data_IF_634393281112
#
_entry.id   IF_634393281112
#
_cell.length_a   1.000
_cell.length_b   1.000
_cell.length_c   1.000
_cell.angle_alpha   90.00
_cell.angle_beta   90.00
_cell.angle_gamma   90.00
#
_symmetry.space_group_name_H-M   'P 1'
#
loop_
_entity.id
_entity.type
_entity.pdbx_description
1 polymer ?
#
# COMPACT_ATOMS: atom_id res chain seq x y z
N UNK A 1 -14.34 -0.32 20.55
CA UNK A 1 -13.14 -0.03 19.80
C UNK A 1 -12.08 -0.20 19.38
N UNK A 2 -12.32 0.12 18.18
CA UNK A 2 -11.26 -0.61 17.22
C UNK A 2 -10.16 0.27 17.24
N UNK A 3 -8.74 -0.25 17.04
CA UNK A 3 -8.11 0.14 16.63
C UNK A 3 -7.01 -1.03 15.56
N UNK A 4 -6.52 -0.09 14.33
CA UNK A 4 -6.13 -0.87 13.18
C UNK A 4 -6.87 -0.63 11.72
N UNK A 5 -6.60 -1.47 10.94
CA UNK A 5 -7.21 -1.25 9.75
C UNK A 5 -8.82 -1.66 9.54
N UNK A 6 -9.87 -0.74 9.12
CA UNK A 6 -11.31 -0.71 8.72
C UNK A 6 -11.20 -0.48 7.43
N UNK A 7 -12.27 -0.67 6.79
CA UNK A 7 -12.91 -0.91 5.65
C UNK A 7 -14.25 -0.63 5.28
N UNK A 8 -14.66 0.39 4.26
CA UNK A 8 -16.43 0.81 4.31
C UNK A 8 -16.86 -0.20 3.35
N UNK A 9 -18.26 -0.80 2.93
CA UNK A 9 -18.52 -1.07 1.60
C UNK A 9 -18.15 -1.07 0.19
N UNK A 10 -17.61 0.06 0.00
CA UNK A 10 -16.88 0.37 -1.39
C UNK A 10 -15.32 -0.05 -1.26
N UNK A 11 -15.62 -1.08 -0.51
CA UNK A 11 -13.87 -1.77 -0.72
C UNK A 11 -12.47 -0.30 -0.40
N UNK A 12 -12.91 0.98 0.32
CA UNK A 12 -12.07 2.42 0.77
C UNK A 12 -11.60 1.62 2.04
N UNK A 13 -10.49 1.59 1.85
CA UNK A 13 -9.70 1.23 3.46
C UNK A 13 -8.99 2.81 4.44
N UNK A 14 -8.99 2.39 5.48
CA UNK A 14 -8.80 3.77 6.55
C UNK A 14 -7.92 2.77 7.23
N UNK A 15 -6.73 3.27 8.42
CA UNK A 15 -6.40 3.08 9.15
C UNK A 15 -6.84 3.77 10.78
N UNK A 16 -7.23 3.04 11.51
CA UNK A 16 -7.35 4.07 13.01
C UNK A 16 -6.78 3.38 13.82
N UNK A 17 -5.57 5.31 14.43
CA UNK A 17 -4.35 5.30 15.28
C UNK A 17 -4.99 5.40 16.46
N UNK A 18 -4.49 5.36 17.69
CA UNK A 18 -4.55 5.60 18.96
C UNK A 18 -3.22 6.44 19.26
N UNK A 19 -4.49 8.13 19.12
CA UNK A 19 -3.60 9.27 19.82
C UNK A 19 -2.50 9.13 20.88
N UNK A 20 -3.41 8.93 22.03
CA UNK A 20 -3.29 8.97 23.34
C UNK A 20 -4.19 7.94 24.10
N UNK A 21 -3.99 8.14 25.66
CA UNK A 21 -4.90 7.26 26.60
C UNK A 21 -6.60 7.73 26.38
N UNK A 22 -6.51 9.09 25.91
CA UNK A 22 -8.19 9.85 26.03
C UNK A 22 -8.80 10.02 24.46
N UNK A 23 -7.47 9.69 23.32
CA UNK A 23 -8.07 9.73 22.12
C UNK A 23 -7.92 8.54 21.24
N UNK A 24 -8.86 7.41 21.24
CA UNK A 24 -9.02 6.47 20.84
C UNK A 24 -9.67 6.39 19.68
N UNK A 25 -9.49 6.09 18.07
CA UNK A 25 -9.80 6.22 17.01
C UNK A 25 -10.05 6.82 16.03
N UNK A 26 -8.74 7.80 16.21
CA UNK A 26 -8.48 8.99 14.81
C UNK A 26 -7.99 8.14 13.75
N UNK A 27 -8.72 8.87 12.57
CA UNK A 27 -7.67 8.57 11.16
C UNK A 27 -6.37 9.36 11.07
N UNK A 28 -5.97 7.38 10.83
CA UNK A 28 -4.25 7.36 10.47
C UNK A 28 -3.97 8.61 8.99
N UNK A 29 -3.27 9.65 8.95
CA UNK A 29 -2.77 10.11 7.58
C UNK A 29 -1.20 10.15 7.37
N UNK A 30 -1.30 10.50 5.81
CA UNK A 30 0.32 9.99 5.14
C UNK A 30 0.72 9.07 5.44
N UNK A 31 2.27 8.66 5.50
CA UNK A 31 2.59 7.36 6.06
C UNK A 31 2.67 6.63 7.26
N UNK A 32 2.20 5.44 6.96
CA UNK A 32 2.14 4.78 7.89
C UNK A 32 3.16 3.65 7.81
N UNK A 33 3.91 3.24 8.60
CA UNK A 33 4.85 1.47 8.45
C UNK A 33 4.11 0.99 9.70
N UNK A 34 3.24 -0.49 9.38
CA UNK A 34 3.09 -1.45 9.68
C UNK A 34 3.64 -2.57 10.66
N UNK A 35 3.89 -2.49 11.56
CA UNK A 35 5.10 -3.18 12.66
C UNK A 35 5.00 -4.68 12.42
N UNK A 36 3.89 -5.33 12.31
CA UNK A 36 2.79 -6.33 11.84
C UNK A 36 3.33 -7.38 11.03
N UNK A 37 3.29 -6.16 9.76
CA UNK A 37 3.20 -6.98 8.20
C UNK A 37 5.41 -6.23 7.60
N UNK A 38 5.45 -5.21 8.17
CA UNK A 38 6.47 -4.79 7.91
C UNK A 38 6.62 -3.55 6.36
N UNK A 39 5.39 -3.77 6.05
CA UNK A 39 5.26 -2.85 5.01
C UNK A 39 4.70 -1.32 5.09
N UNK A 40 4.80 -0.49 4.48
CA UNK A 40 4.60 1.02 4.68
C UNK A 40 3.34 1.08 3.23
N UNK A 41 2.77 1.80 3.72
CA UNK A 41 1.28 2.65 3.37
C UNK A 41 1.05 3.90 3.50
N UNK A 42 0.45 4.01 2.33
CA UNK A 42 0.38 6.00 2.35
C UNK A 42 -1.72 6.24 2.80
N UNK A 43 -1.96 7.15 3.88
CA UNK A 43 -3.12 7.72 3.59
C UNK A 43 -3.38 8.94 3.41
N UNK A 44 -4.08 8.93 2.50
CA UNK A 44 -4.21 10.25 1.80
C UNK A 44 -4.43 11.53 2.95
N UNK A 45 -3.75 12.74 2.57
CA UNK A 45 -3.76 13.38 4.15
C UNK A 45 -4.77 14.07 4.10
N UNK A 46 -5.83 14.56 3.33
CA UNK A 46 -7.23 15.34 3.48
C UNK A 46 -8.07 13.93 3.47
N UNK A 47 -8.31 13.00 3.30
CA UNK A 47 -9.28 12.34 3.27
C UNK A 47 -9.22 11.26 4.55
N UNK A 48 -7.70 10.55 4.84
CA UNK A 48 -7.33 9.29 5.64
C UNK A 48 -7.78 8.22 4.78
N UNK A 49 -8.52 8.05 3.27
CA UNK A 49 -8.29 7.03 2.33
C UNK A 49 -6.68 6.06 2.22
N UNK A 50 -6.78 5.01 2.08
CA UNK A 50 -5.09 4.30 2.01
C UNK A 50 -5.59 4.65 0.58
N UNK A 51 -4.08 4.94 0.15
CA UNK A 51 -4.03 5.20 -1.40
C UNK A 51 -3.40 3.84 -2.25
N UNK A 52 -3.73 3.55 -3.38
CA UNK A 52 -3.07 2.60 -3.85
C UNK A 52 -2.79 2.43 -5.46
N UNK A 53 -1.83 2.13 -6.32
CA UNK A 53 -1.31 2.42 -8.04
C UNK A 53 -0.04 3.41 -7.84
N UNK A 54 0.18 4.43 -8.58
CA UNK A 54 0.90 5.46 -8.82
C UNK A 54 0.31 6.49 -8.28
N UNK A 55 1.70 7.01 -7.20
CA UNK A 55 1.11 8.35 -6.50
C UNK A 55 2.27 9.23 -6.30
N UNK A 56 1.89 10.19 -6.54
CA UNK A 56 3.06 11.37 -6.64
C UNK A 56 2.90 12.10 -5.21
N UNK A 57 3.98 11.92 -4.25
CA UNK A 57 4.26 12.33 -2.92
C UNK A 57 6.05 12.77 -2.85
N UNK A 58 5.72 14.25 -2.58
CA UNK A 58 7.08 15.11 -2.72
C UNK A 58 7.90 15.25 -3.32
N UNK A 59 7.66 15.15 -4.47
CA UNK A 59 8.11 14.93 -6.15
C UNK A 59 8.67 14.02 -6.55
N UNK A 60 8.07 12.59 -5.75
CA UNK A 60 8.50 11.37 -6.19
C UNK A 60 7.16 10.62 -6.73
N UNK A 61 7.51 9.65 -7.48
CA UNK A 61 6.75 8.68 -7.54
C UNK A 61 6.56 7.39 -6.54
N UNK A 62 5.82 7.11 -6.23
CA UNK A 62 5.42 5.35 -5.58
C UNK A 62 4.22 4.62 -6.23
N UNK A 63 4.75 3.50 -6.02
CA UNK A 63 3.76 2.45 -6.18
C UNK A 63 3.15 1.11 -4.96
N UNK A 64 1.73 1.40 -4.78
CA UNK A 64 0.95 1.30 -4.26
C UNK A 64 0.49 -0.76 -3.99
N UNK A 65 -0.02 -1.26 -3.99
CA UNK A 65 -0.62 -2.51 -4.84
C UNK A 65 -2.32 -2.38 -4.26
N UNK A 66 -2.13 -2.61 -5.72
CA UNK A 66 -3.23 -2.70 -6.05
C UNK A 66 -4.31 -4.23 -6.17
N UNK A 67 -3.73 -4.93 -5.74
CA UNK A 67 -3.98 -6.47 -6.17
C UNK A 67 -4.21 -7.55 -4.59
N UNK A 68 -5.86 -7.08 -4.38
CA UNK A 68 -6.29 -8.04 -3.54
C UNK A 68 -6.32 -9.22 -3.52
N UNK A 69 -5.75 -9.98 -4.72
CA UNK A 69 -5.91 -11.84 -5.08
C UNK A 69 -5.01 -11.88 -5.99
N UNK A 70 -3.37 -12.34 -5.65
CA UNK A 70 -2.03 -12.19 -6.05
C UNK A 70 -2.42 -13.17 -7.52
N UNK A 71 -2.74 -12.99 -8.73
CA UNK A 71 -3.32 -14.10 -9.54
C UNK A 71 -1.90 -13.36 -11.09
N UNK A 72 -0.57 -13.54 -11.34
CA UNK A 72 -0.60 -12.70 -12.53
C UNK A 72 -0.24 -13.53 -13.54
N UNK A 73 -0.95 -13.81 -15.14
CA UNK A 73 -0.70 -14.79 -16.08
C UNK A 73 0.57 -15.11 -16.62
N UNK A 74 1.09 -15.44 -16.33
CA UNK A 74 2.61 -15.76 -16.83
C UNK A 74 2.67 -16.24 -18.46
N UNK A 75 2.39 -15.35 -19.47
CA UNK A 75 2.88 -15.41 -21.36
C UNK A 75 3.74 -16.89 -21.26
N UNK A 76 4.83 -17.02 -20.51
CA UNK A 76 6.02 -17.96 -21.17
C UNK A 76 5.88 -18.89 -20.53
N UNK A 77 5.25 -19.28 -18.99
CA UNK A 77 4.98 -20.30 -18.41
C UNK A 77 3.41 -20.68 -19.10
N UNK A 78 2.50 -20.18 -19.60
CA UNK A 78 1.10 -20.52 -19.83
C UNK A 78 -0.30 -20.52 -18.13
N UNK A 79 0.94 -19.92 -17.37
CA UNK A 79 0.13 -20.63 -15.86
C UNK A 79 0.34 -19.06 -14.79
N UNK A 80 -1.35 -19.28 -14.33
CA UNK A 80 -1.44 -18.33 -13.49
C UNK A 80 -0.72 -18.26 -12.26
N UNK A 81 0.66 -17.44 -12.07
CA UNK A 81 1.40 -17.27 -11.03
C UNK A 81 1.18 -16.59 -10.01
N UNK A 82 1.31 -17.00 -8.65
CA UNK A 82 0.82 -16.25 -7.57
C UNK A 82 2.13 -15.29 -7.00
N UNK A 83 2.11 -13.93 -6.93
CA UNK A 83 2.71 -12.96 -6.59
C UNK A 83 3.60 -13.41 -4.89
N UNK A 84 4.37 -13.65 -4.43
CA UNK A 84 4.53 -13.75 -2.99
C UNK A 84 3.81 -12.80 -2.00
N UNK A 85 2.67 -13.00 -1.69
CA UNK A 85 1.88 -12.24 -0.47
C UNK A 85 1.86 -10.80 -0.45
N UNK A 86 2.13 -10.17 -1.22
CA UNK A 86 2.22 -8.48 -0.88
C UNK A 86 0.84 -8.03 -0.55
N UNK A 87 0.83 -7.67 0.64
CA UNK A 87 -0.51 -7.00 1.25
C UNK A 87 -1.21 -5.80 0.47
N UNK A 88 -2.50 -5.77 0.50
CA UNK A 88 -3.27 -4.95 -0.38
C UNK A 88 -3.19 -3.39 0.18
N UNK A 89 -2.52 -2.58 -0.71
CA UNK A 89 -1.90 -1.22 -0.48
C UNK A 89 -0.54 -1.27 0.05
N UNK A 90 0.43 -2.26 0.23
CA UNK A 90 1.62 -1.87 0.35
C UNK A 90 2.45 -1.42 -0.99
N UNK A 91 3.58 -1.29 -0.39
CA UNK A 91 4.32 -0.11 -1.03
C UNK A 91 5.27 -1.25 -1.57
N UNK A 92 5.82 -0.87 -2.86
CA UNK A 92 7.00 -1.55 -3.45
C UNK A 92 8.02 -0.90 -2.87
N UNK A 93 9.20 -1.72 -2.76
CA UNK A 93 10.64 -1.34 -2.26
C UNK A 93 11.49 -1.79 -3.41
N UNK A 94 12.58 -1.94 -4.11
CA UNK A 94 13.58 -2.71 -4.47
C UNK A 94 13.52 -4.07 -5.55
N UNK A 95 12.42 -3.15 -6.53
CA UNK A 95 11.27 -4.41 -6.80
C UNK A 95 11.16 -3.61 -8.04
N UNK A 96 10.20 -4.90 -8.87
CA UNK A 96 9.27 -4.16 -10.23
C UNK A 96 8.12 -4.22 -9.82
N UNK A 97 7.61 -2.81 -10.36
CA UNK A 97 5.98 -2.97 -10.32
C UNK A 97 4.95 -3.75 -11.55
N UNK A 98 3.46 -4.15 -11.47
CA UNK A 98 3.09 -5.08 -12.18
C UNK A 98 3.46 -4.63 -13.84
N UNK A 99 3.50 -3.12 -14.15
CA UNK A 99 3.77 -2.32 -15.40
C UNK A 99 5.56 -2.35 -15.81
N UNK A 100 6.52 -3.12 -15.08
CA UNK A 100 7.56 -3.36 -15.48
C UNK A 100 8.46 -2.20 -14.81
N UNK A 101 8.07 -1.02 -14.04
CA UNK A 101 8.86 0.25 -13.51
C UNK A 101 9.76 -0.53 -12.48
N UNK A 102 11.19 0.10 -12.03
CA UNK A 102 12.36 -0.22 -10.95
C UNK A 102 12.04 0.61 -9.92
N UNK A 103 11.80 0.33 -8.72
CA UNK A 103 11.09 0.78 -7.74
C UNK A 103 12.73 0.55 -6.64
N UNK A 104 13.31 1.76 -6.37
CA UNK A 104 14.85 1.43 -5.39
C UNK A 104 13.93 1.27 -4.15
N UNK A 105 15.17 1.34 -3.35
CA UNK A 105 15.16 0.81 -1.85
C UNK A 105 14.94 2.09 -0.78
N UNK A 106 14.37 3.13 -1.20
CA UNK A 106 13.24 4.26 -0.49
C UNK A 106 11.99 4.08 -1.33
N UNK A 107 11.57 2.92 -2.02
CA UNK A 107 10.26 2.64 -2.49
C UNK A 107 9.90 3.99 -3.62
N UNK A 108 10.96 4.76 -4.37
CA UNK A 108 10.55 5.46 -5.27
C UNK A 108 11.03 4.89 -6.30
N UNK A 109 10.10 5.28 -7.57
CA UNK A 109 10.59 4.97 -8.75
C UNK A 109 12.25 5.54 -9.39
N UNK A 110 12.80 4.85 -9.69
CA UNK A 110 14.16 5.30 -9.99
C UNK A 110 14.39 6.07 -11.83
N UNK A 111 13.34 5.48 -12.86
CA UNK A 111 13.44 5.75 -13.67
C UNK A 111 13.43 4.52 -15.17
N UNK A 112 12.58 4.71 -15.77
CA UNK A 112 13.04 3.16 -16.91
C UNK A 112 14.38 3.58 -18.06
#
# INVERSE_FOLDING_TARGET
MQIGWITHESGIWYFLEAQNEKMLGSLKKGWYHDNNDKYRYYLNPQTGVMERGWQMINNKWYYFSEVQRNLKYNNETGKKEYYPQKPYGSMYINEKTPDNYIIGNDGSLIGN
#
